data_IF_188301113041
#
_entry.id   IF_188301113041
#
_cell.length_a   1.000
_cell.length_b   1.000
_cell.length_c   1.000
_cell.angle_alpha   90.00
_cell.angle_beta   90.00
_cell.angle_gamma   90.00
#
_symmetry.space_group_name_H-M   'P 1'
#
loop_
_entity.id
_entity.type
_entity.pdbx_description
1 polymer ?
#
# COMPACT_ATOMS: atom_id res chain seq x y z
N UNK A 1 -21.79 -16.21 -11.33
CA UNK A 1 -22.92 -15.88 -10.98
C UNK A 1 -22.56 -14.82 -9.72
N UNK A 2 -22.95 -13.76 -8.88
CA UNK A 2 -22.46 -13.01 -8.11
C UNK A 2 -23.38 -12.68 -6.94
N UNK A 3 -24.58 -13.58 -7.26
CA UNK A 3 -25.48 -13.56 -6.13
C UNK A 3 -26.55 -14.28 -6.42
N UNK A 4 -27.30 -15.17 -5.52
CA UNK A 4 -28.10 -16.00 -5.73
C UNK A 4 -29.69 -15.31 -5.48
N UNK A 5 -29.51 -14.17 -5.17
CA UNK A 5 -31.01 -13.45 -4.60
C UNK A 5 -31.49 -13.84 -6.12
N UNK A 6 -33.19 -13.81 -6.25
CA UNK A 6 -33.64 -13.50 -7.41
C UNK A 6 -34.00 -11.77 -7.53
N UNK A 7 -34.37 -11.19 -8.27
CA UNK A 7 -34.85 -10.10 -9.12
C UNK A 7 -35.80 -9.75 -8.67
N UNK A 8 -36.62 -10.18 -7.93
CA UNK A 8 -37.94 -10.20 -6.58
C UNK A 8 -37.46 -10.07 -5.35
N UNK A 9 -35.96 -10.90 -5.11
CA UNK A 9 -35.86 -10.94 -3.32
C UNK A 9 -35.05 -9.86 -3.26
N UNK A 10 -34.43 -9.27 -4.53
CA UNK A 10 -33.51 -7.76 -4.31
C UNK A 10 -34.40 -6.68 -4.16
N UNK A 11 -35.77 -6.71 -5.05
CA UNK A 11 -36.91 -5.66 -4.89
C UNK A 11 -36.70 -5.64 -3.48
N UNK A 12 -37.41 -6.62 -3.00
CA UNK A 12 -38.30 -6.89 -1.74
C UNK A 12 -37.07 -6.22 -0.44
N UNK A 13 -35.66 -6.25 -0.78
CA UNK A 13 -34.61 -5.99 0.49
C UNK A 13 -34.53 -4.69 0.20
N UNK A 14 -34.70 -3.83 -1.34
CA UNK A 14 -34.29 -2.94 -1.32
C UNK A 14 -35.46 -1.76 -1.01
N UNK A 15 -37.09 -2.27 -0.95
CA UNK A 15 -37.93 -1.35 -0.34
C UNK A 15 -38.19 -1.93 1.58
N UNK A 16 -37.56 -3.17 1.93
CA UNK A 16 -37.19 -3.50 3.00
C UNK A 16 -36.59 -1.77 4.01
N UNK A 17 -35.02 -2.06 3.00
CA UNK A 17 -33.93 -1.11 3.29
C UNK A 17 -34.22 0.58 3.24
N UNK A 18 -35.28 0.60 2.89
CA UNK A 18 -35.79 2.06 2.65
C UNK A 18 -36.88 2.35 3.71
N UNK A 19 -37.39 1.36 4.26
CA UNK A 19 -38.76 1.98 5.20
C UNK A 19 -37.50 1.81 6.69
N UNK A 20 -36.32 1.10 6.39
CA UNK A 20 -35.57 0.82 7.91
C UNK A 20 -34.33 1.72 8.03
N UNK A 21 -33.80 2.51 6.79
CA UNK A 21 -32.91 3.16 6.68
C UNK A 21 -33.18 4.21 8.09
N UNK A 22 -31.97 4.62 9.13
CA UNK A 22 -32.47 5.81 9.82
C UNK A 22 -31.42 6.51 9.26
N UNK A 23 -31.40 7.90 9.69
CA UNK A 23 -30.11 9.24 9.04
C UNK A 23 -28.83 8.73 9.87
N UNK A 24 -28.79 7.84 10.95
CA UNK A 24 -27.45 7.90 11.38
C UNK A 24 -27.03 6.54 11.18
N UNK A 25 -25.54 6.56 10.95
CA UNK A 25 -25.01 5.32 10.91
C UNK A 25 -25.09 4.48 12.21
N UNK A 26 -25.34 3.23 12.62
CA UNK A 26 -25.29 2.36 13.31
C UNK A 26 -24.00 1.81 13.39
N UNK A 27 -22.78 2.11 14.21
CA UNK A 27 -21.47 1.53 14.06
C UNK A 27 -21.65 -0.10 14.29
N UNK A 28 -22.12 -0.77 15.10
CA UNK A 28 -22.10 -2.17 14.64
C UNK A 28 -22.92 -2.94 13.57
N UNK A 29 -23.70 -2.21 13.05
CA UNK A 29 -24.24 -2.65 11.82
C UNK A 29 -22.95 -2.07 10.11
N UNK A 30 -22.34 -1.32 10.45
CA UNK A 30 -21.56 -0.75 10.02
C UNK A 30 -20.26 -1.60 10.14
N UNK A 31 -19.57 -2.27 11.35
CA UNK A 31 -18.63 -3.11 11.37
C UNK A 31 -18.80 -4.59 11.23
N UNK A 32 -19.96 -5.19 11.07
CA UNK A 32 -20.39 -6.48 10.33
C UNK A 32 -20.71 -6.21 9.11
N UNK A 33 -21.31 -5.34 8.73
CA UNK A 33 -21.30 -5.18 7.29
C UNK A 33 -19.26 -4.94 6.47
N UNK A 34 -19.00 -4.46 7.22
CA UNK A 34 -17.19 -4.28 6.64
C UNK A 34 -16.60 -5.40 7.06
N UNK A 35 -17.04 -6.31 8.36
CA UNK A 35 -16.66 -8.13 8.00
C UNK A 35 -16.91 -8.71 6.99
N UNK A 36 -18.48 -8.79 6.68
CA UNK A 36 -18.92 -9.50 5.20
C UNK A 36 -18.13 -9.09 3.87
N UNK A 37 -18.50 -8.11 3.77
CA UNK A 37 -18.24 -7.72 2.64
C UNK A 37 -16.59 -7.67 2.04
N UNK A 38 -15.53 -8.11 3.26
CA UNK A 38 -14.26 -8.40 3.07
C UNK A 38 -14.27 -9.35 1.88
N UNK A 39 -13.32 -8.90 0.90
CA UNK A 39 -13.07 -10.22 -0.19
C UNK A 39 -14.61 -10.70 -0.76
N UNK A 40 -15.37 -9.63 -0.61
CA UNK A 40 -16.48 -10.29 -1.15
C UNK A 40 -17.62 -9.06 -2.34
N UNK A 41 -16.02 -8.29 -2.39
CA UNK A 41 -16.95 -6.64 -3.25
C UNK A 41 -17.59 -6.95 -4.25
N UNK A 42 -17.54 -7.84 -5.12
CA UNK A 42 -18.79 -8.21 -6.51
C UNK A 42 -19.86 -8.49 -6.26
N UNK A 43 -19.98 -9.35 -5.04
CA UNK A 43 -21.66 -9.60 -4.17
C UNK A 43 -21.94 -8.19 -3.85
N UNK A 44 -21.10 -7.64 -3.35
CA UNK A 44 -21.71 -5.98 -2.48
C UNK A 44 -22.13 -4.98 -3.68
N UNK A 45 -21.10 -5.19 -4.98
CA UNK A 45 -21.68 -4.54 -6.29
C UNK A 45 -23.02 -4.91 -6.98
N UNK A 46 -23.45 -6.52 -6.74
CA UNK A 46 -24.62 -7.10 -7.35
C UNK A 46 -25.65 -6.58 -6.47
N UNK A 47 -25.69 -6.84 -5.09
CA UNK A 47 -26.47 -6.58 -4.26
C UNK A 47 -27.24 -4.78 -4.75
N UNK A 48 -26.10 -3.55 -4.49
CA UNK A 48 -26.31 -2.27 -4.68
C UNK A 48 -26.29 -2.18 -6.13
N UNK A 49 -26.50 -2.52 -7.32
CA UNK A 49 -26.32 -2.46 -8.26
C UNK A 49 -25.62 -1.00 -8.94
N UNK A 50 -24.36 -0.89 -8.02
CA UNK A 50 -23.26 -0.02 -8.62
C UNK A 50 -22.15 -0.39 -7.93
N UNK A 51 -21.39 0.28 -8.42
CA UNK A 51 -19.19 0.09 -7.71
C UNK A 51 -19.38 0.34 -6.48
N UNK A 52 -18.77 -0.77 -5.74
CA UNK A 52 -18.45 -1.01 -4.02
C UNK A 52 -17.60 0.28 -3.74
N UNK A 53 -17.89 0.92 -2.91
CA UNK A 53 -17.29 1.93 -1.98
C UNK A 53 -17.78 1.97 -0.54
N UNK A 54 -16.97 1.76 0.60
CA UNK A 54 -16.76 1.74 1.80
C UNK A 54 -17.08 4.01 2.29
N UNK A 55 -16.27 4.60 1.41
CA UNK A 55 -16.14 6.21 1.61
C UNK A 55 -17.38 5.94 0.41
N UNK A 56 -18.59 7.04 0.77
CA UNK A 56 -19.30 7.12 0.45
C UNK A 56 -21.07 6.16 0.15
N UNK A 57 -20.57 5.04 1.22
CA UNK A 57 -22.16 4.53 1.74
C UNK A 57 -22.93 5.43 2.30
N UNK A 58 -24.30 5.18 1.43
CA UNK A 58 -25.65 5.91 2.53
C UNK A 58 -25.79 5.02 3.62
N UNK A 59 -26.80 5.34 4.70
CA UNK A 59 -27.53 4.36 5.27
C UNK A 59 -28.36 3.41 5.06
N UNK A 60 -28.86 3.91 3.28
CA UNK A 60 -29.45 2.55 3.01
C UNK A 60 -29.04 1.70 2.14
N UNK A 61 -27.82 1.99 1.97
CA UNK A 61 -26.84 0.87 1.31
C UNK A 61 -26.64 -0.08 2.60
N UNK A 62 -25.96 0.68 3.54
CA UNK A 62 -25.69 -0.30 4.67
C UNK A 62 -26.86 -0.84 5.28
N UNK A 63 -28.17 -0.88 5.23
CA UNK A 63 -28.97 -1.79 5.61
C UNK A 63 -29.42 -2.38 4.51
N UNK A 64 -29.25 -2.35 3.22
CA UNK A 64 -29.74 -3.04 2.56
C UNK A 64 -28.71 -4.47 2.09
N UNK A 65 -27.17 -4.08 2.42
CA UNK A 65 -26.02 -4.64 2.63
C UNK A 65 -26.38 -5.86 3.70
N UNK A 66 -26.59 -5.34 4.88
CA UNK A 66 -26.95 -5.92 6.29
C UNK A 66 -28.21 -7.12 5.93
N UNK A 67 -28.73 -6.70 5.77
CA UNK A 67 -30.22 -7.58 5.13
C UNK A 67 -29.96 -8.34 4.24
N UNK A 68 -29.18 -8.09 3.08
CA UNK A 68 -28.79 -9.34 1.91
C UNK A 68 -27.91 -10.17 2.47
N UNK A 69 -26.92 -9.65 3.15
CA UNK A 69 -25.99 -10.65 3.93
C UNK A 69 -27.00 -11.63 5.09
N UNK A 70 -27.97 -11.37 5.62
CA UNK A 70 -28.61 -12.28 6.19
C UNK A 70 -29.52 -13.24 5.25
N UNK A 71 -30.07 -12.55 4.26
CA UNK A 71 -30.65 -13.17 3.15
C UNK A 71 -30.12 -14.55 2.53
N UNK A 72 -28.71 -14.14 2.49
CA UNK A 72 -27.56 -14.68 1.88
C UNK A 72 -26.13 -15.06 2.24
N UNK A 73 -26.29 -16.11 3.15
CA UNK A 73 -25.30 -16.21 4.59
C UNK A 73 -23.74 -16.83 3.47
N UNK A 74 -24.05 -17.44 3.06
CA UNK A 74 -22.97 -17.97 2.06
C UNK A 74 -23.14 -17.46 0.48
N UNK A 75 -22.86 -16.33 0.33
CA UNK A 75 -22.68 -16.23 -1.56
C UNK A 75 -22.12 -16.90 -1.98
N UNK A 76 -22.89 -16.89 -3.31
CA UNK A 76 -21.67 -17.61 -4.43
C UNK A 76 -20.62 -17.27 -4.46
N UNK A 77 -19.32 -18.45 -3.89
CA UNK A 77 -17.82 -17.91 -4.03
C UNK A 77 -17.42 -17.76 -5.74
N UNK A 78 -17.27 -16.68 -5.47
CA UNK A 78 -16.78 -16.25 -7.21
C UNK A 78 -15.27 -17.36 -7.44
N UNK A 79 -15.12 -18.02 -8.76
CA UNK A 79 -14.28 -18.48 -9.21
C UNK A 79 -12.69 -18.25 -8.40
N UNK A 80 -12.12 -18.45 -7.43
CA UNK A 80 -11.08 -17.80 -7.40
C UNK A 80 -10.26 -17.87 -8.79
N UNK A 81 -9.90 -16.28 -9.34
CA UNK A 81 -8.70 -16.46 -10.80
C UNK A 81 -7.95 -17.32 -9.78
N UNK A 82 -7.30 -18.13 -10.20
CA UNK A 82 -5.83 -19.24 -10.25
C UNK A 82 -5.19 -17.42 -9.92
N UNK A 83 -4.03 -17.37 -8.71
CA UNK A 83 -2.61 -16.18 -9.17
C UNK A 83 -2.69 -17.26 -10.15
N UNK A 84 -2.11 -15.69 -11.07
CA UNK A 84 -1.88 -15.23 -12.23
C UNK A 84 -0.43 -16.06 -11.97
N UNK A 85 0.32 -16.79 -12.57
CA UNK A 85 1.76 -17.19 -12.69
C UNK A 85 2.23 -15.94 -13.31
N UNK A 86 1.81 -15.31 -14.16
CA UNK A 86 2.37 -14.22 -15.29
C UNK A 86 2.88 -12.89 -14.14
N UNK A 87 1.78 -12.88 -13.07
CA UNK A 87 2.01 -11.38 -12.11
C UNK A 87 3.19 -12.04 -11.11
N UNK A 88 3.69 -12.98 -10.85
CA UNK A 88 4.93 -13.13 -10.36
C UNK A 88 6.19 -13.28 -11.05
N UNK A 89 5.96 -13.85 -12.39
CA UNK A 89 6.87 -13.40 -13.11
C UNK A 89 7.12 -12.05 -13.90
N UNK A 90 6.09 -11.28 -14.00
CA UNK A 90 6.04 -9.29 -14.02
C UNK A 90 6.84 -8.57 -12.59
N UNK A 91 6.17 -9.43 -11.63
CA UNK A 91 6.71 -8.73 -10.07
C UNK A 91 8.17 -9.29 -9.75
N UNK A 92 8.86 -10.25 -10.53
CA UNK A 92 10.10 -10.57 -10.64
C UNK A 92 10.95 -9.88 -11.62
N UNK A 93 10.71 -9.70 -12.75
CA UNK A 93 11.20 -9.17 -13.85
C UNK A 93 11.49 -7.86 -13.59
N UNK A 94 10.27 -7.22 -12.96
CA UNK A 94 10.15 -5.94 -12.39
C UNK A 94 11.27 -5.70 -11.39
N UNK A 95 11.53 -6.60 -10.47
CA UNK A 95 12.37 -6.68 -9.39
C UNK A 95 13.67 -6.90 -9.52
N UNK A 96 14.14 -7.42 -10.38
CA UNK A 96 15.60 -7.68 -10.91
C UNK A 96 15.53 -6.36 -11.73
N UNK A 97 14.89 -5.80 -12.64
CA UNK A 97 15.17 -4.59 -13.20
C UNK A 97 15.21 -3.75 -12.32
N UNK A 98 14.52 -3.24 -11.35
CA UNK A 98 15.12 -2.13 -10.24
C UNK A 98 16.14 -2.44 -9.62
N UNK A 99 16.48 -3.67 -9.67
CA UNK A 99 18.06 -4.07 -8.72
C UNK A 99 19.37 -3.50 -9.91
N UNK A 100 19.00 -3.94 -10.93
CA UNK A 100 19.93 -3.35 -12.50
C UNK A 100 20.25 -1.92 -12.39
N UNK A 101 18.94 -1.39 -12.51
CA UNK A 101 19.35 0.38 -11.77
C UNK A 101 19.83 0.80 -10.70
N UNK A 102 19.16 0.35 -9.92
CA UNK A 102 19.84 0.60 -8.57
C UNK A 102 21.34 0.84 -8.40
N UNK A 103 22.06 -0.68 -8.91
CA UNK A 103 23.05 -1.01 -8.99
C UNK A 103 24.34 0.40 -9.26
N UNK A 104 23.37 0.31 -11.00
CA UNK A 104 23.69 1.64 -11.94
C UNK A 104 24.13 2.87 -11.15
N UNK A 105 23.05 3.17 -10.42
CA UNK A 105 22.99 4.26 -9.51
C UNK A 105 23.80 4.65 -8.50
N UNK A 106 23.52 3.33 -7.40
CA UNK A 106 24.90 3.41 -6.36
C UNK A 106 25.86 3.42 -6.68
N UNK A 107 26.67 2.81 -7.98
CA UNK A 107 28.02 3.14 -8.92
C UNK A 107 28.42 4.40 -9.14
N UNK A 108 26.99 5.26 -9.59
CA UNK A 108 27.65 6.43 -10.48
C UNK A 108 27.53 7.40 -9.21
N UNK A 109 27.09 7.00 -7.61
CA UNK A 109 27.46 8.09 -6.60
C UNK A 109 28.74 8.54 -6.51
N UNK A 110 28.87 9.44 -6.05
CA UNK A 110 30.19 10.04 -5.75
C UNK A 110 31.03 9.91 -4.23
N UNK A 111 30.01 8.62 -3.41
CA UNK A 111 30.44 8.00 -2.15
C UNK A 111 29.52 6.45 -2.30
N UNK A 112 30.40 5.72 -1.60
CA UNK A 112 29.49 4.76 -1.27
C UNK A 112 28.81 4.79 -0.25
N UNK A 113 27.43 3.98 0.02
CA UNK A 113 26.36 4.10 0.05
C UNK A 113 25.89 2.36 0.72
N UNK A 114 25.33 2.38 1.62
CA UNK A 114 24.22 1.29 1.90
C UNK A 114 23.07 1.83 2.20
N UNK A 115 21.89 0.70 1.90
CA UNK A 115 20.65 0.72 1.74
C UNK A 115 20.43 0.50 3.42
N UNK A 116 19.11 0.93 4.36
CA UNK A 116 19.04 -0.24 5.21
C UNK A 116 17.40 0.71 5.39
N UNK A 117 16.52 -0.41 6.43
CA UNK A 117 14.77 0.30 6.29
C UNK A 117 15.15 1.14 7.94
N UNK A 118 14.23 1.64 8.20
CA UNK A 118 14.16 2.48 9.45
C UNK A 118 12.67 1.62 10.04
N UNK A 119 13.56 0.67 11.06
CA UNK A 119 11.86 0.11 12.16
C UNK A 119 11.77 1.34 12.67
N UNK A 120 10.87 2.12 13.02
CA UNK A 120 10.18 2.57 13.90
C UNK A 120 9.39 1.07 14.58
N UNK A 121 9.43 0.51 15.68
CA UNK A 121 9.50 -0.15 16.74
C UNK A 121 7.47 0.39 16.82
N UNK A 122 6.68 -0.85 17.77
CA UNK A 122 5.31 -0.82 17.82
C UNK A 122 4.50 0.18 18.39
N UNK A 123 5.32 1.07 19.36
CA UNK A 123 5.10 1.99 19.92
C UNK A 123 4.85 3.34 19.39
N UNK A 124 5.44 3.70 18.06
CA UNK A 124 5.68 4.92 17.82
C UNK A 124 4.68 5.16 16.36
N UNK A 125 3.54 4.28 16.53
CA UNK A 125 2.60 4.63 14.70
C UNK A 125 1.18 4.22 15.34
N UNK A 126 0.29 4.99 16.00
CA UNK A 126 -0.93 5.43 16.00
C UNK A 126 -1.59 5.51 14.99
N UNK A 127 -0.74 6.42 14.35
CA UNK A 127 -0.95 7.11 12.78
C UNK A 127 0.22 7.20 11.87
N UNK A 128 1.17 6.82 11.88
CA UNK A 128 2.12 6.65 10.78
C UNK A 128 3.00 5.67 10.48
N UNK A 129 2.11 4.78 9.82
CA UNK A 129 3.06 3.35 8.82
C UNK A 129 3.76 4.04 8.13
N UNK A 130 4.91 4.27 8.08
CA UNK A 130 6.07 4.21 6.93
C UNK A 130 7.39 4.01 7.24
N UNK A 131 7.60 2.61 7.73
CA UNK A 131 9.40 2.51 7.36
C UNK A 131 9.35 2.17 5.58
N UNK A 132 10.64 2.24 5.82
CA UNK A 132 10.90 2.69 4.31
C UNK A 132 12.60 2.54 4.38
N UNK A 133 12.77 2.08 3.01
CA UNK A 133 14.79 1.72 2.45
C UNK A 133 15.44 2.94 2.23
N UNK A 134 15.92 3.07 3.03
CA UNK A 134 16.95 4.80 2.73
C UNK A 134 18.07 4.41 2.88
N UNK A 135 18.63 5.02 2.25
CA UNK A 135 20.42 5.33 1.02
C UNK A 135 20.81 5.65 2.10
N UNK A 136 22.21 5.25 2.76
CA UNK A 136 22.84 5.56 3.98
C UNK A 136 24.14 5.88 3.86
N UNK A 137 24.70 7.41 3.46
CA UNK A 137 26.09 7.53 3.20
C UNK A 137 27.00 6.79 4.24
N UNK A 138 27.86 6.11 3.15
CA UNK A 138 29.25 5.41 4.39
C UNK A 138 30.37 6.34 4.62
N UNK A 139 30.21 7.66 4.17
CA UNK A 139 31.98 8.59 3.38
C UNK A 139 30.46 9.65 3.98
N UNK A 140 31.59 11.36 4.42
CA UNK A 140 30.86 12.02 4.20
C UNK A 140 30.42 12.73 3.25
N UNK A 141 29.87 13.26 2.29
CA UNK A 141 28.69 13.71 1.46
C UNK A 141 29.17 15.17 1.27
N UNK A 142 29.67 15.93 0.05
CA UNK A 142 29.63 17.36 -0.06
C UNK A 142 29.17 17.53 -1.50
N UNK A 143 28.23 17.96 -1.74
CA UNK A 143 27.42 18.19 -3.58
C UNK A 143 26.68 19.65 -3.61
N UNK A 144 27.15 20.76 -3.90
CA UNK A 144 26.67 21.43 -3.92
C UNK A 144 26.44 22.35 -2.14
N UNK A 145 25.12 22.67 -2.27
CA UNK A 145 24.59 22.51 -0.78
C UNK A 145 23.95 21.38 0.23
N UNK A 146 24.39 20.47 -0.75
CA UNK A 146 23.63 19.19 0.13
C UNK A 146 25.38 18.30 0.68
N UNK A 147 25.14 18.48 2.20
CA UNK A 147 25.85 17.77 3.29
C UNK A 147 25.59 16.62 4.22
N UNK A 148 26.22 15.66 4.26
CA UNK A 148 25.94 14.70 4.55
C UNK A 148 26.97 13.81 5.78
N UNK A 149 26.70 13.80 6.57
CA UNK A 149 27.94 12.77 7.41
C UNK A 149 27.86 11.57 7.20
N UNK A 150 28.95 10.61 7.45
CA UNK A 150 28.90 9.23 7.54
C UNK A 150 27.68 8.73 8.65
N UNK A 151 27.00 7.53 7.77
CA UNK A 151 26.39 6.68 8.25
C UNK A 151 24.90 7.44 9.01
N UNK A 152 24.70 8.68 7.72
CA UNK A 152 23.55 9.63 7.57
C UNK A 152 22.71 9.05 6.37
N UNK A 153 20.96 9.00 6.58
CA UNK A 153 20.53 8.73 5.62
C UNK A 153 20.54 10.09 4.35
N UNK A 154 20.85 10.17 2.95
CA UNK A 154 20.69 10.92 2.28
C UNK A 154 19.66 11.71 2.28
N UNK A 155 17.96 11.66 2.49
CA UNK A 155 17.03 12.53 2.84
C UNK A 155 17.05 13.05 4.37
N UNK A 156 17.85 12.80 5.24
CA UNK A 156 17.89 13.69 6.61
C UNK A 156 16.60 12.89 7.40
N UNK A 157 15.67 12.14 6.94
CA UNK A 157 14.62 11.88 7.82
C UNK A 157 14.55 9.77 7.86
N UNK A 158 14.51 9.70 8.71
CA UNK A 158 13.93 10.47 10.03
C UNK A 158 14.92 10.83 10.91
N UNK A 159 16.33 11.49 10.59
CA UNK A 159 17.40 11.64 11.59
C UNK A 159 16.86 13.07 12.13
N UNK A 160 15.80 13.32 12.47
CA UNK A 160 15.35 14.14 13.79
C UNK A 160 14.93 13.60 15.42
N UNK A 161 14.33 11.88 14.69
CA UNK A 161 14.02 10.72 15.85
C UNK A 161 15.76 10.45 16.42
N UNK A 162 15.19 10.56 17.69
CA UNK A 162 16.41 10.08 18.40
C UNK A 162 16.89 8.61 18.88
N UNK A 163 15.82 7.71 18.02
CA UNK A 163 16.05 6.28 18.04
C UNK A 163 15.75 5.93 16.52
N UNK A 164 16.22 6.20 15.54
CA UNK A 164 16.39 5.50 14.25
C UNK A 164 17.35 4.39 14.56
N UNK A 165 17.43 3.43 14.58
CA UNK A 165 18.45 2.60 14.30
C UNK A 165 18.17 2.21 12.88
N UNK A 166 19.00 2.37 12.00
CA UNK A 166 19.70 1.32 10.63
C UNK A 166 20.05 0.10 11.36
N UNK A 167 19.29 -0.67 11.89
CA UNK A 167 20.25 -1.84 11.86
C UNK A 167 20.81 -2.46 10.50
N UNK A 168 21.88 -3.38 10.68
CA UNK A 168 21.94 -3.97 9.26
C UNK A 168 22.48 -3.18 8.78
N UNK A 169 23.52 -2.44 8.59
CA UNK A 169 24.15 -1.20 7.62
C UNK A 169 25.40 -2.01 6.97
N UNK A 170 25.67 -3.16 7.35
CA UNK A 170 26.83 -4.30 6.41
C UNK A 170 26.55 -5.49 6.94
N UNK A 171 25.42 -5.92 6.89
CA UNK A 171 25.12 -7.38 6.46
C UNK A 171 24.57 -7.36 4.89
N UNK A 172 25.80 -8.39 4.51
CA UNK A 172 25.77 -9.29 3.28
C UNK A 172 24.48 -9.52 2.70
N UNK A 173 23.96 -9.97 3.10
CA UNK A 173 22.44 -10.21 2.36
C UNK A 173 21.49 -9.05 2.30
N UNK A 174 22.19 -7.77 2.96
CA UNK A 174 21.55 -6.38 2.59
C UNK A 174 22.28 -5.68 1.38
N UNK A 175 23.12 -6.69 1.09
CA UNK A 175 24.28 -5.63 -0.60
C UNK A 175 22.85 -5.72 -1.80
N UNK A 176 22.02 -6.29 -2.05
CA UNK A 176 21.09 -6.21 -2.94
C UNK A 176 19.72 -5.57 -2.48
N UNK A 177 19.81 -4.62 -1.73
CA UNK A 177 18.33 -4.12 -0.97
C UNK A 177 17.98 -2.86 -1.89
N UNK A 178 16.86 -2.80 -2.15
CA UNK A 178 16.68 -1.79 -3.52
C UNK A 178 15.89 -0.54 -2.48
N UNK A 179 16.20 0.68 -2.32
CA UNK A 179 15.88 1.77 -1.80
C UNK A 179 14.33 1.57 -2.07
N UNK A 180 13.17 2.25 -0.89
CA UNK A 180 12.35 2.72 -1.28
C UNK A 180 11.39 4.41 -1.02
N UNK A 181 12.34 4.66 -0.30
CA UNK A 181 12.31 6.17 0.31
C UNK A 181 12.77 7.09 -1.10
N UNK A 182 11.82 7.36 -1.49
CA UNK A 182 11.49 8.57 -2.39
C UNK A 182 12.75 9.62 -2.34
N UNK A 183 12.26 10.22 -1.41
CA UNK A 183 13.65 11.30 -0.95
C UNK A 183 14.92 11.05 -1.32
N UNK A 184 15.49 9.86 -0.87
CA UNK A 184 16.45 8.88 -1.13
C UNK A 184 17.01 9.25 -2.80
N UNK A 185 15.99 8.60 -3.14
CA UNK A 185 15.80 8.01 -4.60
C UNK A 185 15.79 9.71 -5.66
N UNK A 186 14.83 10.69 -5.66
CA UNK A 186 15.05 11.78 -6.23
C UNK A 186 16.56 12.67 -5.50
N UNK A 187 16.81 12.56 -4.60
CA UNK A 187 18.43 13.17 -4.27
C UNK A 187 19.35 12.55 -4.78
N UNK A 188 19.36 11.18 -5.35
CA UNK A 188 20.48 10.40 -5.53
C UNK A 188 20.44 10.75 -7.19
N UNK A 189 19.24 10.35 -8.02
CA UNK A 189 19.20 11.07 -9.35
C UNK A 189 19.57 12.63 -9.59
N UNK A 190 19.49 12.97 -8.79
CA UNK A 190 19.76 15.10 -8.57
C UNK A 190 21.55 14.64 -8.86
N UNK A 191 21.65 14.36 -7.66
CA UNK A 191 22.90 14.21 -7.53
C UNK A 191 23.99 13.64 -8.93
N UNK A 192 23.57 12.90 -9.69
CA UNK A 192 24.17 11.89 -10.10
C UNK A 192 24.08 12.89 -11.61
N UNK A 193 22.63 13.48 -12.57
CA UNK A 193 22.62 13.93 -12.93
C UNK A 193 22.15 13.82 -14.20
N UNK A 194 20.78 13.11 -13.57
CA UNK A 194 20.21 11.89 -14.59
C UNK A 194 18.98 11.54 -14.63
N UNK A 195 17.90 11.93 -15.71
CA UNK A 195 16.10 11.51 -15.37
C UNK A 195 16.20 10.79 -14.54
N UNK A 196 15.12 10.91 -13.84
CA UNK A 196 14.79 9.82 -12.76
C UNK A 196 14.04 8.50 -13.57
N UNK A 197 14.43 7.27 -13.57
CA UNK A 197 13.33 6.04 -13.90
C UNK A 197 12.44 5.71 -13.12
N UNK A 198 11.15 5.26 -13.29
CA UNK A 198 9.95 5.49 -12.80
C UNK A 198 9.73 3.68 -12.49
N UNK A 199 10.93 3.09 -12.78
CA UNK A 199 11.31 1.92 -12.24
C UNK A 199 10.97 1.87 -10.83
N UNK A 200 12.20 2.78 -10.41
CA UNK A 200 12.32 2.86 -8.94
C UNK A 200 11.36 4.23 -8.20
N UNK A 201 11.06 4.90 -9.01
CA UNK A 201 10.38 5.86 -8.65
C UNK A 201 8.90 5.97 -9.25
N UNK A 202 8.10 4.84 -8.88
CA UNK A 202 6.87 4.41 -9.28
C UNK A 202 6.09 5.52 -7.99
N UNK A 203 5.60 5.98 -8.56
CA UNK A 203 4.44 7.18 -8.10
C UNK A 203 3.08 6.25 -7.57
N UNK A 204 2.71 6.25 -6.52
CA UNK A 204 2.22 5.20 -5.52
C UNK A 204 0.59 5.65 -6.49
N UNK A 205 0.11 4.37 -7.74
CA UNK A 205 -1.20 4.68 -8.17
C UNK A 205 -1.96 4.25 -6.65
N UNK A 206 -2.61 5.32 -6.38
CA UNK A 206 -3.57 5.21 -5.36
C UNK A 206 -3.86 4.35 -4.75
N UNK A 207 -3.90 3.59 -3.66
CA UNK A 207 -5.06 2.30 -3.21
C UNK A 207 -5.62 2.59 -1.73
#
# INVERSE_FOLDING_TARGET
MTTALTASQLRHLREQAARTSTPFVDPAQLARVQQFVTGRHAWAEAILGKRFALRGMTCRDLVLLDLAARAEPFPPEQPRTPPVDASQCAADIRRAAAATVWRQLAQALPVRVSVAYNYSGPRHLESYVSGAEHIIVREPLHAGRLHRDAGRSLCWTPSRARRLFFSHLDDPADRDRIPTCKACLRITYRLIGITPDGILLIEGSGR
#
